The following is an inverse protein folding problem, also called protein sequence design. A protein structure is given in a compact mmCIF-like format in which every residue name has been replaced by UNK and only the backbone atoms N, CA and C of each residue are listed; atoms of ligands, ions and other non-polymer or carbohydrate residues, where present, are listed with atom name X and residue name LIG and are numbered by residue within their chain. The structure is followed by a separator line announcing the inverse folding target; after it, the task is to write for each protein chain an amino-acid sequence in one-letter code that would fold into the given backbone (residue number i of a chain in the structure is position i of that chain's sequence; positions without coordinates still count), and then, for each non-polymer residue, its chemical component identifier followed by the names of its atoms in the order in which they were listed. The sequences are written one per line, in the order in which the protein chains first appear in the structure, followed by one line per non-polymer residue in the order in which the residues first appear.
data_IF_217572965825
#
_entry.id   IF_217572965825
#
_cell.length_a   1.000
_cell.length_b   1.000
_cell.length_c   1.000
_cell.angle_alpha   90.00
_cell.angle_beta   90.00
_cell.angle_gamma   90.00
#
_symmetry.space_group_name_H-M   'P 1'
#
loop_
_entity.id
_entity.type
_entity.pdbx_description
1 polymer ?
#
# COMPACT_ATOMS: atom_id res chain seq x y z
N UNK A 1 -34.85 -12.66 50.76
CA UNK A 1 -35.22 -11.97 49.89
C UNK A 1 -36.42 -13.27 49.32
N UNK A 2 -37.30 -12.48 48.54
CA UNK A 2 -38.27 -12.58 47.76
C UNK A 2 -37.68 -13.50 46.90
N UNK A 3 -38.10 -14.79 46.09
CA UNK A 3 -37.58 -15.37 44.90
C UNK A 3 -37.98 -14.75 43.75
N UNK A 4 -39.03 -13.96 44.03
CA UNK A 4 -39.74 -13.03 42.50
C UNK A 4 -38.90 -12.41 42.46
N UNK A 5 -38.37 -11.52 43.23
CA UNK A 5 -37.40 -10.42 43.03
C UNK A 5 -36.29 -10.69 42.72
N UNK A 6 -35.63 -12.13 43.13
CA UNK A 6 -34.08 -12.45 42.47
C UNK A 6 -34.55 -12.69 40.90
N UNK A 7 -35.58 -13.24 40.70
CA UNK A 7 -36.23 -13.55 39.33
C UNK A 7 -35.79 -12.29 38.47
N UNK A 8 -36.58 -11.12 38.86
CA UNK A 8 -36.67 -10.36 38.27
C UNK A 8 -35.31 -10.19 38.21
N UNK A 9 -34.26 -9.67 38.98
CA UNK A 9 -33.62 -9.26 38.62
C UNK A 9 -31.96 -9.71 38.16
N UNK A 10 -32.39 -11.04 37.53
CA UNK A 10 -31.85 -11.96 37.00
C UNK A 10 -32.21 -11.90 35.25
N UNK A 11 -33.39 -11.40 35.35
CA UNK A 11 -34.13 -11.14 34.18
C UNK A 11 -33.42 -10.11 33.70
N UNK A 12 -33.77 -9.04 33.95
CA UNK A 12 -33.20 -7.76 33.97
C UNK A 12 -31.40 -7.61 33.10
N UNK A 13 -30.97 -8.30 34.18
CA UNK A 13 -29.43 -8.69 33.68
C UNK A 13 -29.25 -9.57 32.77
N UNK A 14 -29.91 -10.72 32.19
CA UNK A 14 -29.78 -11.60 31.04
C UNK A 14 -29.86 -10.45 29.92
N UNK A 15 -31.14 -9.85 29.78
CA UNK A 15 -31.80 -8.70 28.82
C UNK A 15 -30.04 -7.78 28.70
N UNK A 16 -29.76 -6.77 30.00
CA UNK A 16 -28.33 -6.18 29.39
C UNK A 16 -27.09 -7.55 28.83
N UNK A 17 -27.12 -8.52 29.50
CA UNK A 17 -26.11 -9.00 29.14
C UNK A 17 -26.52 -9.38 27.17
N UNK A 18 -27.45 -9.48 26.54
CA UNK A 18 -27.66 -10.19 25.34
C UNK A 18 -27.89 -8.05 24.68
N UNK A 19 -28.41 -7.37 24.83
CA UNK A 19 -27.48 -5.77 24.33
C UNK A 19 -26.35 -6.25 24.26
N UNK A 20 -25.64 -6.43 24.95
CA UNK A 20 -24.18 -5.96 25.09
C UNK A 20 -23.43 -7.10 24.41
N UNK A 21 -23.58 -8.39 24.40
CA UNK A 21 -23.21 -9.63 23.26
C UNK A 21 -23.77 -9.06 21.60
N UNK A 22 -25.27 -8.79 21.50
CA UNK A 22 -25.80 -7.87 20.40
C UNK A 22 -24.79 -7.09 19.76
N UNK A 23 -24.19 -6.00 20.41
CA UNK A 23 -23.23 -4.45 20.35
C UNK A 23 -21.74 -5.13 20.07
N UNK A 24 -21.14 -5.79 20.66
CA UNK A 24 -20.24 -6.66 20.54
C UNK A 24 -19.98 -7.33 18.97
N UNK A 25 -21.04 -8.22 18.70
CA UNK A 25 -21.16 -8.72 17.55
C UNK A 25 -21.01 -7.92 16.27
N UNK A 26 -21.47 -6.57 16.71
CA UNK A 26 -21.56 -5.51 15.49
C UNK A 26 -20.57 -5.15 15.41
N UNK A 27 -20.16 -4.65 16.84
CA UNK A 27 -18.04 -3.95 16.41
C UNK A 27 -17.36 -5.18 15.97
N UNK A 28 -17.53 -6.01 16.27
CA UNK A 28 -16.74 -6.96 15.85
C UNK A 28 -16.17 -7.49 13.94
N UNK A 29 -18.29 -7.19 13.73
CA UNK A 29 -18.24 -7.22 12.27
C UNK A 29 -17.69 -6.18 11.42
N UNK A 30 -17.62 -4.90 12.30
CA UNK A 30 -17.71 -3.67 11.17
C UNK A 30 -16.02 -3.66 10.74
N UNK A 31 -15.39 -4.16 12.47
CA UNK A 31 -13.93 -4.12 12.49
C UNK A 31 -13.44 -5.11 11.30
N UNK A 32 -13.73 -6.40 11.20
CA UNK A 32 -13.62 -7.37 10.13
C UNK A 32 -13.75 -6.59 8.75
N UNK A 33 -14.76 -5.61 7.99
CA UNK A 33 -14.95 -5.18 7.18
C UNK A 33 -14.05 -4.10 7.16
N UNK A 34 -13.95 -3.59 7.78
CA UNK A 34 -12.62 -2.72 7.51
C UNK A 34 -10.91 -3.16 7.31
N UNK A 35 -10.81 -4.43 8.32
CA UNK A 35 -9.49 -5.20 8.20
C UNK A 35 -9.51 -5.08 6.27
N UNK A 36 -10.65 -5.98 6.03
CA UNK A 36 -10.57 -6.72 4.82
C UNK A 36 -10.22 -5.51 3.46
N UNK A 37 -11.02 -3.86 3.82
CA UNK A 37 -10.80 -2.86 2.89
C UNK A 37 -9.30 -2.69 3.18
N UNK A 38 -8.56 -2.41 4.41
CA UNK A 38 -7.61 -2.02 5.05
C UNK A 38 -6.42 -3.15 3.77
N UNK A 39 -6.69 -4.36 3.85
CA UNK A 39 -6.27 -5.46 3.28
C UNK A 39 -5.59 -5.01 1.62
N UNK A 40 -7.10 -5.07 1.19
CA UNK A 40 -7.49 -4.57 -0.07
C UNK A 40 -6.65 -3.60 -0.52
N UNK A 41 -6.58 -2.64 -0.17
CA UNK A 41 -5.76 -1.12 -0.27
C UNK A 41 -4.53 -1.74 -0.08
N UNK A 42 -3.96 -2.11 0.74
CA UNK A 42 -2.39 -2.62 1.04
C UNK A 42 -1.80 -3.03 -0.54
N UNK A 43 -2.82 -4.45 -0.69
CA UNK A 43 -2.22 -4.88 -1.60
C UNK A 43 -2.28 -4.37 -2.97
N UNK A 44 -3.27 -3.54 -3.48
CA UNK A 44 -3.50 -2.62 -4.86
C UNK A 44 -2.53 -1.16 -4.59
N UNK A 45 -1.42 -0.97 -3.43
CA UNK A 45 -0.69 -0.62 -3.20
C UNK A 45 0.67 -1.04 -3.68
N UNK A 46 0.72 -2.44 -3.08
CA UNK A 46 2.16 -2.95 -3.43
C UNK A 46 2.23 -3.23 -4.67
N UNK A 47 0.88 -3.70 -5.64
CA UNK A 47 1.12 -4.10 -7.28
C UNK A 47 1.43 -2.77 -7.63
N UNK A 48 0.56 -1.43 -7.25
CA UNK A 48 1.16 0.02 -7.85
C UNK A 48 3.31 0.10 -7.77
N UNK A 49 3.41 -0.18 -6.64
CA UNK A 49 4.82 0.01 -6.23
C UNK A 49 5.69 -1.06 -7.05
N UNK A 50 5.28 -2.17 -6.90
CA UNK A 50 6.20 -3.03 -7.76
C UNK A 50 6.15 -3.08 -8.87
N UNK A 51 4.80 -2.41 -9.68
CA UNK A 51 4.73 -1.74 -11.07
C UNK A 51 6.35 -0.75 -11.46
N UNK A 52 6.10 0.66 -10.37
CA UNK A 52 7.09 1.58 -10.64
C UNK A 52 8.24 1.18 -10.41
N UNK A 53 8.56 0.01 -9.76
CA UNK A 53 9.71 -0.64 -9.74
C UNK A 53 10.58 -0.56 -11.05
N UNK A 54 9.65 -1.74 -11.87
CA UNK A 54 10.30 -1.98 -12.86
C UNK A 54 10.25 -0.96 -13.93
N UNK A 55 9.29 0.08 -14.14
CA UNK A 55 9.55 1.11 -14.85
C UNK A 55 10.78 1.89 -14.34
N UNK A 56 11.14 2.10 -13.40
CA UNK A 56 12.05 2.65 -12.91
C UNK A 56 13.71 2.31 -13.10
N UNK A 57 13.87 0.63 -12.77
CA UNK A 57 14.64 0.07 -13.60
C UNK A 57 14.79 0.15 -14.74
N UNK A 58 13.79 0.06 -15.41
CA UNK A 58 13.85 0.53 -17.33
C UNK A 58 14.29 1.87 -17.69
N UNK A 59 13.69 2.58 -17.15
CA UNK A 59 14.33 3.83 -17.11
C UNK A 59 15.70 4.29 -16.99
N UNK A 60 16.27 3.65 -15.83
CA UNK A 60 17.48 3.33 -15.39
C UNK A 60 18.42 3.20 -16.34
N UNK A 61 17.87 1.68 -16.79
CA UNK A 61 18.65 1.47 -17.91
C UNK A 61 18.23 2.04 -19.35
N UNK A 62 17.29 2.77 -19.58
CA UNK A 62 17.91 4.18 -20.59
C UNK A 62 18.57 4.75 -20.50
N UNK A 63 18.71 5.62 -19.67
CA UNK A 63 19.27 6.85 -18.92
C UNK A 63 20.89 6.25 -19.07
N UNK A 64 21.09 4.86 -18.67
CA UNK A 64 22.49 4.32 -18.99
C UNK A 64 23.58 4.79 -20.50
N UNK A 65 22.20 3.39 -21.25
CA UNK A 65 22.66 3.82 -22.28
C UNK A 65 22.80 5.69 -23.07
N UNK A 66 21.67 6.17 -22.52
CA UNK A 66 22.06 7.88 -23.49
C UNK A 66 23.28 8.24 -22.97
N UNK A 67 23.92 7.81 -21.50
CA UNK A 67 24.58 8.62 -21.28
C UNK A 67 26.06 8.06 -22.16
N UNK A 68 26.32 7.04 -22.20
CA UNK A 68 27.02 6.00 -22.76
C UNK A 68 27.39 6.48 -24.16
N UNK A 69 25.82 6.73 -24.63
CA UNK A 69 26.08 7.46 -26.52
C UNK A 69 26.80 8.63 -26.50
N UNK A 70 26.36 10.00 -25.25
CA UNK A 70 26.50 11.23 -25.47
C UNK A 70 27.93 11.12 -24.99
N UNK A 71 28.81 10.39 -24.32
CA UNK A 71 29.90 10.17 -24.38
C UNK A 71 30.59 9.67 -25.25
N UNK A 72 30.07 8.96 -26.11
CA UNK A 72 30.36 8.59 -27.45
C UNK A 72 30.58 9.48 -28.65
N UNK A 73 29.48 10.20 -28.35
CA UNK A 73 29.18 11.21 -29.25
C UNK A 73 30.39 12.56 -28.88
N UNK A 74 30.74 13.11 -27.60
CA UNK A 74 31.50 13.80 -27.38
C UNK A 74 33.09 13.64 -27.88
N UNK A 75 33.29 12.37 -27.96
CA UNK A 75 34.49 11.81 -28.31
C UNK A 75 34.80 11.98 -29.84
N UNK A 76 33.62 11.86 -30.54
CA UNK A 76 33.68 11.70 -32.00
C UNK A 76 33.69 13.11 -32.64
N UNK A 77 33.25 14.30 -31.44
CA UNK A 77 33.47 15.57 -31.84
C UNK A 77 34.55 16.19 -31.62
N UNK A 78 34.73 15.39 -30.03
CA UNK A 78 36.62 15.99 -30.41
C UNK A 78 37.33 15.91 -31.36
N UNK A 79 37.38 14.29 -31.80
CA UNK A 79 38.33 14.48 -32.67
C UNK A 79 37.90 14.84 -34.24
N UNK A 80 36.86 15.60 -34.64
CA UNK A 80 36.16 16.00 -35.32
C UNK A 80 36.86 17.49 -35.27
N UNK A 81 36.54 17.80 -34.38
CA UNK A 81 37.62 19.37 -33.94
C UNK A 81 39.08 19.62 -33.72
N UNK A 82 39.31 18.45 -33.72
CA UNK A 82 41.27 18.20 -33.72
C UNK A 82 41.52 17.95 -35.40
N UNK A 83 40.43 17.42 -35.95
CA UNK A 83 41.01 17.37 -37.31
C UNK A 83 40.50 18.54 -38.18
N UNK A 84 39.38 19.40 -37.80
CA UNK A 84 39.34 20.81 -38.47
C UNK A 84 40.53 21.24 -37.45
N UNK A 85 41.18 21.57 -36.87
CA UNK A 85 41.98 22.12 -36.50
C UNK A 85 43.32 22.42 -37.21
N UNK A 86 43.84 20.80 -37.70
CA UNK A 86 44.87 20.86 -38.43
C UNK A 86 44.64 20.99 -39.97
N UNK A 87 43.78 21.54 -40.11
CA UNK A 87 43.33 21.58 -41.63
C UNK A 87 43.66 23.52 -41.97
#
# INVERSE_FOLDING_TARGET
MDKDKQIEILEKRVKWLERKVGQLEYENHVQDEEYMSLGGTLNNERMKHAKLQKEYAKLKKEYTKMEEENARLNKQMSYLQEAMSWA
#
